data_IF_045964575043
#
_entry.id   IF_045964575043
#
_cell.length_a   1.000
_cell.length_b   1.000
_cell.length_c   1.000
_cell.angle_alpha   90.00
_cell.angle_beta   90.00
_cell.angle_gamma   90.00
#
_symmetry.space_group_name_H-M   'P 1'
#
loop_
_entity.id
_entity.type
_entity.pdbx_description
1 polymer ?
#
# COMPACT_ATOMS: atom_id res chain seq x y z
N UNK A 1 -12.59 22.86 -18.45
CA UNK A 1 -11.50 22.10 -19.18
C UNK A 1 -12.27 21.26 -20.20
N UNK A 2 -11.91 20.81 -21.42
CA UNK A 2 -12.61 20.17 -22.12
C UNK A 2 -12.24 18.64 -22.28
N UNK A 3 -13.01 17.45 -22.64
CA UNK A 3 -13.07 16.02 -22.20
C UNK A 3 -11.81 15.18 -22.28
N UNK A 4 -11.19 16.18 -23.03
CA UNK A 4 -9.55 15.90 -24.02
C UNK A 4 -8.63 16.07 -22.80
N UNK A 5 -8.63 16.90 -22.18
CA UNK A 5 -8.14 17.87 -21.03
C UNK A 5 -8.37 16.66 -19.83
N UNK A 6 -9.45 16.57 -19.49
CA UNK A 6 -9.58 15.66 -18.27
C UNK A 6 -9.58 13.59 -18.56
N UNK A 7 -9.31 14.15 -19.99
CA UNK A 7 -8.87 12.14 -19.66
C UNK A 7 -7.08 12.16 -19.63
N UNK A 8 -6.51 13.96 -20.40
CA UNK A 8 -5.09 13.28 -19.51
C UNK A 8 -4.47 13.87 -18.34
N UNK A 9 -5.33 14.56 -17.60
CA UNK A 9 -5.24 14.94 -16.28
C UNK A 9 -5.13 13.27 -15.43
N UNK A 10 -6.54 12.54 -15.73
CA UNK A 10 -6.49 11.30 -15.29
C UNK A 10 -5.34 10.57 -15.10
N UNK A 11 -5.05 10.14 -16.67
CA UNK A 11 -3.54 9.53 -16.98
C UNK A 11 -2.44 9.87 -16.09
N UNK A 12 -2.26 11.41 -16.24
CA UNK A 12 -1.09 12.11 -15.52
C UNK A 12 -1.08 11.20 -13.75
N UNK A 13 -2.42 11.26 -13.54
CA UNK A 13 -2.75 11.16 -12.21
C UNK A 13 -2.49 9.52 -11.72
N UNK A 14 -2.84 9.12 -12.32
CA UNK A 14 -2.85 7.46 -12.41
C UNK A 14 -1.38 6.65 -12.96
N UNK A 15 -0.80 7.50 -13.37
CA UNK A 15 0.76 7.63 -13.48
C UNK A 15 1.29 7.63 -12.20
N UNK A 16 1.01 8.91 -11.29
CA UNK A 16 1.76 9.33 -10.06
C UNK A 16 1.50 8.24 -9.51
N UNK A 17 0.27 8.48 -9.30
CA UNK A 17 -0.43 6.90 -8.25
C UNK A 17 0.69 5.55 -8.56
N UNK A 18 0.56 5.33 -9.73
CA UNK A 18 1.24 4.25 -10.09
C UNK A 18 2.70 4.52 -9.79
N UNK A 19 3.70 5.21 -9.84
CA UNK A 19 4.96 5.69 -9.57
C UNK A 19 5.03 5.57 -8.47
N UNK A 20 4.21 6.00 -7.34
CA UNK A 20 4.43 5.92 -5.90
C UNK A 20 3.97 4.37 -5.86
N UNK A 21 3.33 3.58 -5.91
CA UNK A 21 2.83 2.22 -5.56
C UNK A 21 4.05 1.53 -5.68
N UNK A 22 4.90 1.45 -7.07
CA UNK A 22 5.92 0.48 -7.28
C UNK A 22 7.07 1.62 -6.24
N UNK A 23 7.39 2.61 -6.11
CA UNK A 23 8.59 2.99 -5.57
C UNK A 23 8.14 2.30 -3.99
N UNK A 24 7.17 2.29 -3.51
CA UNK A 24 6.33 2.38 -2.07
C UNK A 24 6.54 0.51 -2.10
N UNK A 25 6.36 -0.24 -3.11
CA UNK A 25 6.45 -2.04 -2.67
C UNK A 25 8.18 -2.13 -3.01
N UNK A 26 8.43 -1.64 -4.02
CA UNK A 26 10.20 -1.47 -3.87
C UNK A 26 10.90 -1.51 -2.40
N UNK A 27 10.92 -0.38 -1.84
CA UNK A 27 11.19 -0.13 -0.36
C UNK A 27 10.47 -1.49 0.66
N UNK A 28 9.35 -1.88 0.21
CA UNK A 28 9.16 -3.37 1.62
C UNK A 28 9.75 -4.57 0.96
N UNK A 29 9.41 -5.11 -0.47
CA UNK A 29 10.61 -5.82 -1.15
C UNK A 29 11.80 -6.07 -0.53
N UNK A 30 12.34 -4.74 -0.98
CA UNK A 30 13.66 -4.99 -0.58
C UNK A 30 14.34 -4.96 0.93
N UNK A 31 13.06 -4.48 1.68
CA UNK A 31 13.63 -4.68 3.09
C UNK A 31 13.79 -2.87 3.45
N UNK A 32 14.33 -2.15 2.84
CA UNK A 32 14.21 -0.82 3.55
C UNK A 32 13.38 -0.32 3.98
N UNK A 33 12.55 -0.99 4.89
CA UNK A 33 11.74 -0.63 6.18
C UNK A 33 11.21 0.96 6.41
N UNK A 34 12.82 1.23 7.07
CA UNK A 34 12.78 2.73 7.45
C UNK A 34 12.30 3.48 6.73
N UNK A 35 12.31 3.46 5.03
CA UNK A 35 12.23 4.51 4.15
C UNK A 35 10.01 4.08 3.92
N UNK A 36 9.92 3.34 3.89
CA UNK A 36 8.37 3.12 4.50
C UNK A 36 7.28 4.06 4.78
N UNK A 37 7.83 4.24 6.23
CA UNK A 37 6.85 5.45 6.86
C UNK A 37 6.79 6.95 5.75
N UNK A 38 7.78 7.19 4.94
CA UNK A 38 8.22 8.40 4.19
C UNK A 38 6.79 8.83 3.25
N UNK A 39 6.80 7.34 2.79
CA UNK A 39 5.67 7.56 1.66
C UNK A 39 4.26 8.25 2.40
N UNK A 40 3.80 8.45 3.52
CA UNK A 40 3.36 9.08 4.35
C UNK A 40 3.05 10.29 4.94
N UNK A 41 1.94 10.90 4.44
CA UNK A 41 1.96 12.43 5.22
C UNK A 41 2.27 12.19 7.37
N UNK A 42 2.36 13.17 7.71
CA UNK A 42 2.82 12.59 9.34
C UNK A 42 1.38 12.35 10.14
N UNK A 43 0.52 12.82 9.61
CA UNK A 43 -0.80 12.22 10.42
C UNK A 43 -1.56 10.91 9.34
N UNK A 44 -0.95 10.75 8.50
CA UNK A 44 -0.87 9.57 7.52
C UNK A 44 -1.49 8.37 7.93
N UNK A 45 -2.88 7.46 7.59
CA UNK A 45 -3.15 6.28 8.60
C UNK A 45 -2.68 5.16 7.46
N UNK A 46 -2.66 4.20 7.99
CA UNK A 46 -2.15 2.47 7.34
C UNK A 46 -3.65 1.72 8.28
N UNK A 47 -4.19 0.85 7.25
CA UNK A 47 -5.23 -0.16 8.06
C UNK A 47 -5.05 -1.18 7.36
N UNK A 48 -4.76 -1.97 7.63
CA UNK A 48 -5.05 -3.76 6.76
C UNK A 48 -6.55 -4.33 7.49
N UNK A 49 -7.20 -4.13 7.01
CA UNK A 49 -8.86 -4.74 7.23
C UNK A 49 -9.05 -5.85 6.90
N UNK A 50 -9.83 -6.76 7.07
CA UNK A 50 -10.12 -7.94 6.74
C UNK A 50 -11.30 -7.52 5.61
N UNK A 51 -11.66 -8.04 4.30
CA UNK A 51 -12.77 -7.36 4.00
C UNK A 51 -13.91 -7.89 4.36
N UNK A 52 -14.50 -8.87 4.89
CA UNK A 52 -15.90 -8.59 5.65
C UNK A 52 -15.98 -7.57 6.68
N UNK A 53 -14.93 -7.34 7.30
CA UNK A 53 -15.03 -6.40 8.21
C UNK A 53 -15.33 -5.10 7.30
N UNK A 54 -14.43 -5.09 6.36
CA UNK A 54 -14.76 -3.61 5.88
C UNK A 54 -16.24 -3.18 4.65
N UNK A 55 -16.37 -4.62 4.34
CA UNK A 55 -17.57 -4.77 3.72
C UNK A 55 -19.15 -4.63 4.79
N UNK A 56 -18.58 -5.15 5.77
CA UNK A 56 -20.09 -4.74 7.15
C UNK A 56 -19.86 -3.17 7.52
N UNK A 57 -18.36 -2.76 7.56
CA UNK A 57 -18.84 -1.32 8.41
C UNK A 57 -18.04 -1.33 9.31
N UNK A 58 -17.53 -2.51 9.58
CA UNK A 58 -17.20 -3.22 11.03
C UNK A 58 -15.49 -2.08 11.44
N UNK A 59 -15.37 -1.85 12.98
CA UNK A 59 -13.77 -1.43 12.69
C UNK A 59 -12.60 -2.27 13.27
N UNK A 60 -12.79 -3.19 12.91
CA UNK A 60 -12.12 -4.66 13.18
C UNK A 60 -11.06 -4.57 12.31
N UNK A 61 -9.58 -4.32 12.37
CA UNK A 61 -8.41 -4.40 11.75
C UNK A 61 -7.12 -5.07 12.04
N UNK A 62 -6.53 -5.77 11.44
CA UNK A 62 -5.26 -6.57 11.44
C UNK A 62 -4.56 -5.90 12.11
N UNK A 63 -4.39 -4.30 11.56
CA UNK A 63 -3.57 -3.04 11.68
C UNK A 63 -3.90 -2.55 11.75
N UNK A 64 -3.99 -0.73 12.55
CA UNK A 64 -4.33 0.44 12.50
C UNK A 64 -3.75 0.91 13.05
N UNK A 65 -2.34 1.90 11.79
CA UNK A 65 -1.94 3.22 12.51
C UNK A 65 -2.20 4.09 12.32
N UNK A 66 -1.91 5.34 13.15
CA UNK A 66 -3.08 6.44 13.28
C UNK A 66 -1.72 7.66 12.86
N UNK A 67 -0.39 7.45 12.27
CA UNK A 67 0.69 8.64 12.31
C UNK A 67 1.67 7.74 11.51
N UNK A 68 2.33 8.41 10.91
CA UNK A 68 3.89 8.38 10.68
C UNK A 68 4.55 7.69 11.64
N UNK A 69 4.48 8.26 12.85
CA UNK A 69 4.89 7.65 13.87
C UNK A 69 4.53 6.50 14.58
N UNK A 70 3.62 5.75 14.87
CA UNK A 70 3.13 4.61 14.48
C UNK A 70 3.49 3.81 13.74
N UNK A 71 3.76 3.99 12.40
CA UNK A 71 4.25 3.46 11.19
C UNK A 71 6.01 3.16 11.67
N UNK A 72 6.89 4.25 12.27
CA UNK A 72 7.91 3.56 12.25
C UNK A 72 7.99 2.90 13.85
N UNK A 73 7.05 3.10 14.64
CA UNK A 73 7.01 2.01 15.76
C UNK A 73 7.08 0.81 15.22
N UNK A 74 5.85 0.37 14.16
CA UNK A 74 6.03 -0.66 13.81
C UNK A 74 6.92 -1.05 13.06
N UNK A 75 7.65 -0.29 12.12
CA UNK A 75 9.07 -0.70 11.69
C UNK A 75 9.99 -1.73 12.24
N UNK A 76 10.29 -0.82 13.90
CA UNK A 76 10.87 -0.86 14.73
C UNK A 76 10.79 -2.57 15.44
N UNK A 77 9.50 -2.45 15.24
CA UNK A 77 8.94 -4.04 16.17
C UNK A 77 9.76 -5.46 15.13
N UNK A 78 9.02 -5.28 13.80
CA UNK A 78 9.39 -6.14 12.84
C UNK A 78 11.01 -6.14 12.42
N UNK A 79 11.56 -5.31 12.80
CA UNK A 79 12.88 -5.57 12.33
C UNK A 79 14.16 -5.63 13.56
N UNK A 80 13.22 -5.67 14.65
CA UNK A 80 13.91 -5.56 15.97
C UNK A 80 13.36 -6.81 16.90
N UNK A 81 12.32 -7.20 16.47
CA UNK A 81 11.53 -7.89 17.95
C UNK A 81 11.18 -9.12 17.47
N UNK A 82 11.01 -9.27 15.97
CA UNK A 82 10.09 -10.58 15.49
C UNK A 82 10.90 -11.47 14.86
N UNK A 83 11.26 -12.50 14.98
CA UNK A 83 11.66 -13.84 14.24
C UNK A 83 11.30 -14.57 13.59
N UNK A 84 11.56 -14.32 12.39
CA UNK A 84 10.73 -14.98 11.41
C UNK A 84 12.08 -16.02 10.62
N UNK A 85 11.36 -17.04 9.78
CA UNK A 85 12.94 -18.34 9.13
C UNK A 85 12.99 -16.48 7.77
N UNK A 86 14.07 -17.01 7.08
CA UNK A 86 14.20 -15.81 5.68
C UNK A 86 12.89 -16.10 4.90
N UNK A 87 12.78 -15.18 3.76
CA UNK A 87 11.52 -15.35 2.74
C UNK A 87 12.28 -14.19 1.84
N UNK A 88 11.44 -14.24 0.68
CA UNK A 88 11.52 -13.15 0.03
C UNK A 88 10.28 -12.60 -0.34
N UNK A 89 9.96 -11.48 -0.84
CA UNK A 89 8.44 -10.53 -0.68
C UNK A 89 8.44 -9.79 -2.06
N UNK A 90 7.44 -10.21 -3.21
CA UNK A 90 7.42 -10.04 -4.42
C UNK A 90 5.79 -8.82 -4.27
N UNK A 91 5.64 -7.72 -4.48
CA UNK A 91 4.17 -7.32 -4.68
C UNK A 91 4.22 -6.94 -6.38
N UNK A 92 3.01 -6.86 -6.65
CA UNK A 92 2.33 -7.22 -7.93
C UNK A 92 1.44 -6.14 -7.58
N UNK A 93 1.15 -4.75 -8.19
CA UNK A 93 0.30 -3.98 -8.17
C UNK A 93 -0.19 -3.56 -9.46
N UNK A 94 -1.58 -3.69 -9.43
CA UNK A 94 -2.56 -3.43 -10.83
C UNK A 94 -2.34 -2.07 -11.46
N UNK A 95 -2.36 -1.60 -12.37
CA UNK A 95 -2.69 -0.13 -12.90
C UNK A 95 -3.72 0.46 -11.80
N UNK A 96 -3.89 1.82 -10.78
CA UNK A 96 -4.34 1.99 -10.26
C UNK A 96 -5.80 3.23 -11.04
N UNK A 97 -6.79 2.68 -10.46
CA UNK A 97 -7.87 3.33 -10.68
C UNK A 97 -8.33 4.45 -9.77
N UNK A 98 -7.92 5.50 -10.42
CA UNK A 98 -8.55 7.10 -9.75
C UNK A 98 -10.02 7.56 -9.82
N UNK A 99 -10.70 7.38 -8.71
CA UNK A 99 -12.13 7.19 -8.21
C UNK A 99 -12.32 8.64 -8.49
N UNK A 100 -11.83 9.71 -7.46
CA UNK A 100 -12.30 11.00 -7.61
C UNK A 100 -10.93 11.63 -7.25
N UNK A 101 -11.43 13.06 -7.53
CA UNK A 101 -10.02 14.20 -7.50
C UNK A 101 -10.85 15.43 -7.06
N UNK A 102 -11.05 15.61 -5.55
CA UNK A 102 -11.13 16.51 -4.94
C UNK A 102 -10.09 17.75 -4.25
N UNK A 103 -10.34 18.70 -5.23
CA UNK A 103 -8.89 19.67 -4.98
C UNK A 103 -7.88 19.10 -4.98
N UNK A 104 -6.78 18.89 -3.99
CA UNK A 104 -5.74 18.32 -4.01
C UNK A 104 -5.50 16.79 -3.50
N UNK A 105 -7.01 16.20 -3.32
CA UNK A 105 -6.90 14.94 -2.48
C UNK A 105 -7.27 14.29 -3.97
N UNK A 106 -6.35 13.29 -3.87
CA UNK A 106 -6.89 11.92 -5.26
C UNK A 106 -7.57 10.97 -4.34
N UNK A 107 -8.43 10.26 -4.71
CA UNK A 107 -8.57 8.90 -4.24
C UNK A 107 -8.59 7.86 -5.38
N UNK A 108 -7.79 7.00 -4.81
CA UNK A 108 -7.48 5.45 -5.73
C UNK A 108 -7.89 4.43 -5.02
N UNK A 109 -7.87 3.58 -6.37
CA UNK A 109 -7.52 1.83 -5.80
C UNK A 109 -7.31 1.30 -6.62
N UNK A 110 -6.22 0.36 -5.92
CA UNK A 110 -5.25 -0.58 -6.78
C UNK A 110 -4.93 -1.93 -6.54
N UNK A 111 -5.66 -3.05 -7.29
CA UNK A 111 -5.38 -4.43 -7.00
C UNK A 111 -3.90 -4.68 -6.72
N UNK A 112 -3.56 -5.83 -5.37
CA UNK A 112 -2.14 -6.27 -5.54
C UNK A 112 -2.36 -7.70 -5.17
N UNK A 113 -1.47 -8.28 -5.33
CA UNK A 113 -0.71 -9.67 -4.87
C UNK A 113 0.34 -10.06 -4.33
N UNK A 114 0.89 -10.33 -3.04
CA UNK A 114 1.84 -10.12 -2.23
C UNK A 114 2.36 -11.62 -2.62
N UNK A 115 3.31 -11.95 -3.25
CA UNK A 115 3.93 -13.20 -3.29
C UNK A 115 5.01 -13.48 -2.12
N UNK A 116 5.33 -14.55 -1.63
CA UNK A 116 6.24 -14.90 -0.59
C UNK A 116 7.25 -16.35 -0.93
N UNK A 117 8.32 -15.77 -1.08
CA UNK A 117 9.07 -17.43 -1.30
C UNK A 117 10.27 -17.78 -0.01
N UNK A 118 9.64 -18.82 0.12
CA UNK A 118 11.08 -19.06 1.45
C UNK A 118 11.83 -20.01 0.34
N UNK A 119 13.36 -19.95 1.12
CA UNK A 119 14.62 -21.06 0.44
C UNK A 119 14.64 -22.17 0.70
N UNK A 120 14.43 -22.52 -0.59
CA UNK A 120 14.15 -24.06 -1.30
C UNK A 120 12.95 -24.18 -1.88
N UNK A 121 12.15 -23.29 -0.57
CA UNK A 121 10.44 -23.30 -1.74
C UNK A 121 10.05 -22.78 -2.85
N UNK A 122 8.58 -23.18 -3.31
CA UNK A 122 8.11 -22.38 -4.58
C UNK A 122 7.57 -21.17 -4.03
N UNK A 123 7.38 -20.02 -4.93
CA UNK A 123 6.47 -19.07 -4.38
C UNK A 123 4.91 -19.37 -3.97
N UNK A 124 4.46 -18.40 -3.41
CA UNK A 124 2.98 -19.12 -2.95
C UNK A 124 2.26 -17.41 -2.56
N UNK A 125 1.29 -17.07 -2.78
CA UNK A 125 0.68 -15.96 -2.62
C UNK A 125 -0.22 -16.09 -1.07
N UNK A 126 0.51 -15.18 -0.70
CA UNK A 126 0.31 -14.73 0.41
C UNK A 126 -0.11 -13.61 0.81
N UNK A 127 -0.33 -13.24 0.50
CA UNK A 127 -1.85 -11.75 0.48
C UNK A 127 -2.37 -11.42 -0.73
N UNK A 128 -3.47 -10.94 -0.80
CA UNK A 128 -4.26 -10.64 -2.06
C UNK A 128 -5.03 -9.69 -1.45
N UNK A 129 -5.48 -8.15 -2.61
CA UNK A 129 -6.16 -7.11 -1.67
C UNK A 129 -6.63 -5.81 -2.91
N UNK A 130 -6.40 -5.29 -1.97
CA UNK A 130 -6.52 -3.46 -2.87
C UNK A 130 -6.51 -2.86 -1.91
N UNK A 131 -5.90 -2.08 -2.59
CA UNK A 131 -5.57 -0.36 -1.85
C UNK A 131 -6.88 0.27 -2.31
N UNK A 132 -7.01 1.21 -0.86
CA UNK A 132 -8.27 2.47 -1.00
C UNK A 132 -7.48 3.01 -0.44
N UNK A 133 -7.11 4.38 -1.25
CA UNK A 133 -6.30 5.87 -0.60
C UNK A 133 -6.48 7.04 -0.59
N UNK A 134 -6.43 7.49 -0.19
CA UNK A 134 -6.65 9.06 -0.17
C UNK A 134 -5.19 9.62 -0.12
N UNK A 135 -4.77 10.07 -1.02
CA UNK A 135 -3.38 10.99 -1.28
C UNK A 135 -3.68 12.29 -1.72
#
# INVERSE_FOLDING_TARGET
MTASEQGLQRLMLQQEVDQLNAAYAAALDEKRFEEWPEFFVEDGRYKVQARENFDRGLPLALMALESQGMMKDRVYGVTQTIYHGPYYMRHIISPARIVSLNGDVVCAEANYAVFRTKPGGVSEVYNVGRYIDEL
#
